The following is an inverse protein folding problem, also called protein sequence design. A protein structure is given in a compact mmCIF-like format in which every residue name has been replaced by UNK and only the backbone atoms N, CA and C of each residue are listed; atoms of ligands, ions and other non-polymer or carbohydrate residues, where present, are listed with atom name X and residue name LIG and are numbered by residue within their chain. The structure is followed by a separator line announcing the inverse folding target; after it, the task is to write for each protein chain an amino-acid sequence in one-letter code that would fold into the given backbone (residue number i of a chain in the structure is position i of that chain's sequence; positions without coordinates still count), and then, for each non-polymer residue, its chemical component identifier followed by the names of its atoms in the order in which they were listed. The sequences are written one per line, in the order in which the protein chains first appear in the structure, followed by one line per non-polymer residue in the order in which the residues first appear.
data_IF_972561086845
#
_entry.id   IF_972561086845
#
_cell.length_a   1.000
_cell.length_b   1.000
_cell.length_c   1.000
_cell.angle_alpha   90.00
_cell.angle_beta   90.00
_cell.angle_gamma   90.00
#
_symmetry.space_group_name_H-M   'P 1'
#
loop_
_entity.id
_entity.type
_entity.pdbx_description
1 polymer ?
#
# COMPACT_ATOMS: atom_id res chain seq x y z
N UNK A 1 -12.56 -1.82 -7.65
CA UNK A 1 -12.58 -2.17 -6.52
C UNK A 1 -12.59 -0.58 -5.59
N UNK A 2 -13.51 -0.73 -5.25
CA UNK A 2 -13.76 0.36 -3.96
C UNK A 2 -12.96 1.01 -3.02
N UNK A 3 -12.15 -0.51 -2.59
CA UNK A 3 -11.18 0.08 -1.33
C UNK A 3 -9.72 0.94 -1.99
N UNK A 4 -9.38 0.89 -3.04
CA UNK A 4 -8.78 2.17 -3.67
C UNK A 4 -9.13 3.72 -3.97
N UNK A 5 -10.23 3.73 -4.46
CA UNK A 5 -10.69 4.68 -4.49
C UNK A 5 -10.83 5.64 -2.84
N UNK A 6 -11.16 4.50 -2.05
CA UNK A 6 -11.86 5.45 -0.85
C UNK A 6 -10.02 5.81 -0.82
N UNK A 7 -8.99 4.71 -0.57
CA UNK A 7 -7.36 5.26 0.15
C UNK A 7 -6.76 6.62 -0.75
N UNK A 8 -7.69 6.53 -2.42
CA UNK A 8 -6.88 7.66 -3.19
C UNK A 8 -7.62 9.29 -2.71
N UNK A 9 -8.42 8.93 -1.99
CA UNK A 9 -9.69 10.35 -1.77
C UNK A 9 -9.22 10.48 0.03
N UNK A 10 -9.15 9.69 0.65
CA UNK A 10 -8.93 9.84 2.12
C UNK A 10 -7.73 9.31 2.55
N UNK A 11 -6.79 8.78 2.54
CA UNK A 11 -5.52 8.05 2.57
C UNK A 11 -5.31 6.95 3.28
N UNK A 12 -4.74 7.52 4.42
CA UNK A 12 -4.77 5.84 5.57
C UNK A 12 -5.70 6.36 6.63
N UNK A 13 -6.00 7.83 6.79
CA UNK A 13 -7.28 8.15 7.38
C UNK A 13 -8.35 7.47 7.51
N UNK A 14 -8.86 6.34 6.38
CA UNK A 14 -10.02 5.46 5.97
C UNK A 14 -10.24 5.02 7.41
N UNK A 15 -8.62 3.93 8.20
CA UNK A 15 -8.81 3.54 9.33
C UNK A 15 -9.79 2.20 8.95
N UNK A 16 -10.03 1.23 10.40
CA UNK A 16 -10.34 0.35 10.23
C UNK A 16 -11.77 0.14 9.65
N UNK A 17 -12.88 -1.10 9.15
CA UNK A 17 -11.84 -1.92 8.69
C UNK A 17 -11.22 -2.03 7.19
N UNK A 18 -11.06 -0.75 6.69
CA UNK A 18 -10.50 -0.92 5.45
C UNK A 18 -8.61 -0.97 5.68
N UNK A 19 -8.43 -0.43 6.30
CA UNK A 19 -6.87 -0.24 6.56
C UNK A 19 -6.80 -0.85 7.89
N UNK A 20 -5.64 -1.59 7.96
CA UNK A 20 -5.31 -2.10 9.30
C UNK A 20 -3.34 -2.10 9.35
N UNK A 21 -3.28 -1.21 10.48
CA UNK A 21 -1.55 -1.49 10.89
C UNK A 21 -1.02 -2.76 11.06
N UNK A 22 -0.14 -3.43 10.36
CA UNK A 22 0.88 -4.53 10.63
C UNK A 22 1.66 -4.55 11.46
N UNK A 23 2.92 -4.25 11.15
CA UNK A 23 4.39 -3.90 11.78
C UNK A 23 5.18 -3.13 10.73
N UNK A 24 6.11 -2.52 11.58
CA UNK A 24 7.15 -1.76 10.96
C UNK A 24 6.74 -0.55 10.25
N UNK A 25 5.38 0.03 9.68
CA UNK A 25 5.02 1.05 8.88
C UNK A 25 4.08 0.05 7.50
N UNK A 26 4.06 -0.78 7.71
CA UNK A 26 3.11 -1.68 6.48
C UNK A 26 2.32 -1.85 7.07
N UNK A 27 1.12 -1.43 6.10
CA UNK A 27 -0.25 -1.22 6.40
C UNK A 27 -1.07 -2.58 4.91
N UNK A 28 -2.15 -3.20 5.64
CA UNK A 28 -2.76 -3.92 5.21
C UNK A 28 -4.00 -3.16 4.46
N UNK A 29 -4.70 -3.39 3.62
CA UNK A 29 -5.93 -2.51 2.52
C UNK A 29 -6.54 -3.98 2.46
N UNK A 30 -7.68 -4.31 3.02
CA UNK A 30 -8.74 -5.23 2.91
C UNK A 30 -9.57 -4.78 1.63
N UNK A 31 -9.33 -5.83 0.70
CA UNK A 31 -10.79 -5.72 -0.61
C UNK A 31 -11.26 -7.17 -0.30
N UNK A 32 -12.35 -6.79 -0.64
CA UNK A 32 -13.36 -7.90 -1.56
C UNK A 32 -13.65 -7.92 -2.99
N UNK A 33 -13.73 -9.14 -3.14
CA UNK A 33 -13.86 -9.49 -4.78
C UNK A 33 -14.47 -11.17 -5.08
N UNK A 34 -15.76 -10.96 -5.03
CA UNK A 34 -16.72 -11.61 -4.78
C UNK A 34 -16.75 -12.59 -2.93
N UNK A 35 -16.33 -13.99 -3.09
CA UNK A 35 -16.33 -14.79 -1.93
C UNK A 35 -14.47 -14.43 -1.51
N UNK A 36 -13.75 -13.98 -2.41
CA UNK A 36 -12.12 -13.95 -2.40
C UNK A 36 -11.68 -13.05 -1.24
N UNK A 37 -11.26 -13.01 -0.27
CA UNK A 37 -10.26 -12.03 0.69
C UNK A 37 -9.02 -11.45 0.11
N UNK A 38 -9.24 -10.77 -0.75
CA UNK A 38 -7.72 -9.74 -1.27
C UNK A 38 -7.55 -8.98 0.03
N UNK A 39 -5.93 -8.93 -0.10
CA UNK A 39 -5.32 -7.70 0.70
C UNK A 39 -4.13 -7.05 -0.33
N UNK A 40 -3.87 -5.67 -0.37
CA UNK A 40 -2.92 -5.26 -0.61
C UNK A 40 -2.41 -5.10 0.48
N UNK A 41 -0.50 -5.13 0.62
CA UNK A 41 0.42 -4.25 1.83
C UNK A 41 0.66 -3.25 0.92
N UNK A 42 0.39 -2.12 1.33
CA UNK A 42 1.07 -0.66 1.36
C UNK A 42 2.59 -0.05 2.87
N UNK A 43 3.10 0.95 2.00
CA UNK A 43 3.49 1.72 2.98
C UNK A 43 3.26 3.43 2.83
N UNK A 44 3.33 4.19 3.85
CA UNK A 44 3.30 5.31 3.52
C UNK A 44 5.37 5.94 2.64
N UNK A 45 5.04 7.11 2.10
CA UNK A 45 6.72 7.11 1.56
C UNK A 45 7.05 8.60 1.86
N UNK A 46 5.71 9.30 1.71
CA UNK A 46 6.17 10.96 1.79
C UNK A 46 4.57 11.69 1.51
N UNK A 47 4.59 12.78 2.43
CA UNK A 47 3.52 13.25 2.37
C UNK A 47 2.09 12.95 2.27
N UNK A 48 1.10 12.93 0.92
CA UNK A 48 0.15 12.08 1.24
C UNK A 48 0.67 10.73 0.19
N UNK A 49 1.69 10.54 -0.31
CA UNK A 49 1.75 8.98 -1.45
C UNK A 49 1.76 7.99 -0.66
N UNK A 50 1.11 6.84 -0.75
CA UNK A 50 0.95 5.73 -0.27
C UNK A 50 1.85 4.88 -1.71
N UNK A 51 2.35 4.14 -1.42
CA UNK A 51 3.59 2.72 -2.09
C UNK A 51 2.72 1.69 -1.81
N UNK A 52 2.16 1.03 -2.96
CA UNK A 52 1.20 -0.42 -2.65
C UNK A 52 2.44 -1.21 -3.05
N UNK A 53 2.60 -2.13 -2.54
CA UNK A 53 3.48 -3.04 -2.55
C UNK A 53 3.05 -4.32 -3.58
N UNK A 54 2.39 -5.41 -2.84
CA UNK A 54 1.90 -6.25 -3.58
C UNK A 54 0.45 -6.85 -2.98
N UNK A 55 -0.45 -7.80 -3.58
CA UNK A 55 -1.59 -8.21 -3.51
C UNK A 55 -1.33 -9.64 -3.49
N UNK A 56 -2.26 -10.15 -2.67
CA UNK A 56 -2.21 -11.81 -2.17
C UNK A 56 -4.03 -12.11 -1.44
N UNK A 57 -4.05 -13.37 -1.99
CA UNK A 57 -5.33 -13.90 -1.22
C UNK A 57 -5.33 -14.09 -0.15
N UNK A 58 -5.87 -13.90 0.84
CA UNK A 58 -5.68 -14.45 2.39
C UNK A 58 -6.88 -15.62 2.78
N UNK A 59 -5.96 -16.59 3.11
CA UNK A 59 -6.31 -17.81 3.40
C UNK A 59 -6.98 -17.75 4.72
N UNK A 60 -5.94 -17.10 5.66
CA UNK A 60 -6.37 -17.73 7.33
C UNK A 60 -6.71 -15.82 8.08
N UNK A 61 -7.00 -16.03 9.47
CA UNK A 61 -7.59 -15.38 10.15
C UNK A 61 -6.67 -14.18 9.54
N UNK A 62 -5.17 -14.19 10.73
CA UNK A 62 -4.38 -13.84 10.47
C UNK A 62 -3.78 -13.18 9.26
N UNK A 63 -2.85 -12.14 9.02
CA UNK A 63 -1.71 -12.11 7.68
C UNK A 63 -0.48 -12.98 7.87
N UNK A 64 -0.20 -13.93 7.01
CA UNK A 64 1.04 -14.38 6.77
C UNK A 64 2.20 -14.04 7.38
N UNK A 65 3.02 -14.25 8.21
CA UNK A 65 4.10 -13.48 8.50
C UNK A 65 5.16 -13.45 7.22
N UNK A 66 5.35 -14.41 6.51
CA UNK A 66 5.87 -14.16 5.44
C UNK A 66 5.70 -13.09 3.84
N UNK A 67 4.57 -12.73 4.05
CA UNK A 67 3.48 -11.43 3.13
C UNK A 67 3.89 -10.09 4.53
N UNK A 68 4.22 -10.13 5.17
CA UNK A 68 5.09 -8.99 6.40
C UNK A 68 6.11 -9.10 5.94
N UNK A 69 7.09 -9.77 6.22
CA UNK A 69 9.00 -10.24 5.87
C UNK A 69 9.12 -9.49 4.16
N UNK A 70 8.02 -10.36 3.08
CA UNK A 70 7.96 -9.43 1.89
C UNK A 70 8.19 -8.67 1.52
N UNK A 71 6.86 -7.54 2.07
CA UNK A 71 6.56 -6.64 1.87
C UNK A 71 7.65 -5.25 2.67
N UNK A 72 8.15 -5.75 3.96
CA UNK A 72 9.26 -5.22 4.06
C UNK A 72 10.67 -5.10 2.97
N UNK A 73 10.87 -6.20 2.67
CA UNK A 73 11.60 -6.38 1.40
C UNK A 73 11.54 -5.39 0.89
N UNK A 74 10.48 -5.64 -0.49
CA UNK A 74 10.05 -4.68 -0.99
C UNK A 74 10.04 -3.03 -1.21
N UNK A 75 9.66 -2.58 0.30
CA UNK A 75 9.98 -1.32 1.13
C UNK A 75 11.37 -1.42 0.94
N UNK A 76 12.44 -1.82 1.51
CA UNK A 76 13.67 -1.51 1.29
C UNK A 76 14.35 -1.17 -0.08
N UNK A 77 14.10 -2.19 -1.12
CA UNK A 77 14.29 -2.15 -2.63
C UNK A 77 13.96 -0.79 -2.75
N UNK A 78 12.42 -0.33 -2.80
CA UNK A 78 12.35 0.98 -3.31
C UNK A 78 12.63 1.98 -2.87
N UNK A 79 12.94 2.00 -1.57
CA UNK A 79 13.64 3.76 -0.62
C UNK A 79 15.46 3.04 -1.51
N UNK A 80 15.98 2.11 -1.85
CA UNK A 80 16.89 2.23 -2.43
C UNK A 80 17.30 2.70 -3.67
N UNK A 81 16.14 2.39 -4.18
CA UNK A 81 16.17 2.50 -6.27
C UNK A 81 15.73 4.02 -6.43
N UNK A 82 14.67 4.49 -5.37
CA UNK A 82 14.37 6.10 -6.04
C UNK A 82 14.75 6.63 -4.81
N UNK A 83 15.60 7.93 -5.06
CA UNK A 83 15.89 9.05 -3.95
C UNK A 83 14.03 9.87 -4.30
N UNK A 84 14.33 10.30 -3.59
CA UNK A 84 12.80 10.86 -3.34
C UNK A 84 12.78 12.31 -4.24
N UNK A 85 13.78 12.84 -4.65
CA UNK A 85 13.60 14.03 -5.43
C UNK A 85 13.56 13.84 -7.11
N UNK A 86 13.64 12.26 -7.46
CA UNK A 86 13.48 11.03 -8.62
C UNK A 86 12.10 11.12 -8.96
N UNK A 87 11.37 10.68 -7.73
CA UNK A 87 10.18 10.54 -7.94
C UNK A 87 8.97 11.75 -7.81
N UNK A 88 9.55 12.42 -6.83
CA UNK A 88 9.35 13.68 -7.05
C UNK A 88 9.14 14.61 -8.21
N UNK A 89 9.77 14.89 -9.49
CA UNK A 89 10.45 15.10 -10.58
C UNK A 89 9.32 14.18 -11.28
N UNK A 90 8.84 12.63 -11.26
CA UNK A 90 8.33 12.42 -11.70
C UNK A 90 6.69 12.28 -11.44
N UNK A 91 6.87 12.75 -10.41
CA UNK A 91 4.98 13.11 -9.80
C UNK A 91 4.35 14.44 -10.72
N UNK A 92 5.31 14.95 -10.52
CA UNK A 92 4.71 16.60 -10.55
C UNK A 92 4.90 16.78 -12.37
N UNK A 93 5.82 15.51 -13.34
CA UNK A 93 5.49 15.44 -14.97
C UNK A 93 4.25 15.06 -15.07
N UNK A 94 3.45 14.00 -14.31
CA UNK A 94 2.62 13.01 -14.30
C UNK A 94 1.16 14.18 -14.30
N UNK A 95 0.98 14.66 -13.25
CA UNK A 95 0.18 15.77 -12.59
C UNK A 95 0.26 17.57 -13.89
N UNK A 96 1.08 17.30 -14.45
CA UNK A 96 1.20 18.65 -15.50
C UNK A 96 0.55 18.04 -16.76
N UNK A 97 0.23 16.47 -17.16
CA UNK A 97 -0.49 15.81 -17.92
C UNK A 97 -1.68 15.02 -17.80
N UNK A 98 -2.44 15.01 -16.54
CA UNK A 98 -3.65 15.01 -16.40
C UNK A 98 -4.63 16.29 -16.09
#
# INVERSE_FOLDING_TARGET
MRALMLLEHFGLGVGAPLIKHLDSGIFEVRSHVGNNHQRVLLFHWHENYLVLLHGFTKKTQKTPPLEIERAKRYRADFLIRYSTDRILEILAEEEKQS
#
